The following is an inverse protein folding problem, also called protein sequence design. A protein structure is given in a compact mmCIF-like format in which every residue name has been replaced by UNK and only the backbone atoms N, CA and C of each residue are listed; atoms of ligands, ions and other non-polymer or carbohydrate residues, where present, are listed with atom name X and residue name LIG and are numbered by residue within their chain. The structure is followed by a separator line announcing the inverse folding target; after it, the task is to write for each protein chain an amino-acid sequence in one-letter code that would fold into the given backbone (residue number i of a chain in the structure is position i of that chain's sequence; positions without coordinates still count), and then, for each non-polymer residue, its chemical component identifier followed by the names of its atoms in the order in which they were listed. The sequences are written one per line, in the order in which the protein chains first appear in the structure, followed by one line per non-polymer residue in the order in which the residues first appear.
data_IF_352165886492
#
_entry.id   IF_352165886492
#
_cell.length_a   1.000
_cell.length_b   1.000
_cell.length_c   1.000
_cell.angle_alpha   90.00
_cell.angle_beta   90.00
_cell.angle_gamma   90.00
#
_symmetry.space_group_name_H-M   'P 1'
#
loop_
_entity.id
_entity.type
_entity.pdbx_description
1 polymer ?
#
# COMPACT_ATOMS: atom_id res chain seq x y z
N UNK A 1 28.55 5.88 -3.23
CA UNK A 1 27.49 5.56 -4.43
C UNK A 1 26.17 6.37 -4.50
N UNK A 2 25.77 7.21 -5.29
CA UNK A 2 24.65 7.86 -5.31
C UNK A 2 23.76 6.95 -5.19
N UNK A 3 23.48 6.42 -3.62
CA UNK A 3 22.09 5.59 -3.49
C UNK A 3 20.90 6.80 -3.85
N UNK A 4 20.89 6.22 -5.37
CA UNK A 4 18.48 6.42 -5.52
C UNK A 4 17.99 6.08 -4.73
N UNK A 5 17.16 6.94 -3.59
CA UNK A 5 16.35 6.43 -2.84
C UNK A 5 15.04 5.41 -3.84
N UNK A 6 14.50 4.79 -3.11
CA UNK A 6 13.35 4.77 -3.97
C UNK A 6 12.02 4.97 -3.33
N UNK A 7 11.22 4.93 -3.94
CA UNK A 7 9.92 5.62 -3.49
C UNK A 7 8.41 4.65 -3.61
N UNK A 8 7.38 4.48 -3.10
CA UNK A 8 6.32 4.02 -2.95
C UNK A 8 5.05 5.23 -2.60
N UNK A 9 3.77 4.80 -3.49
CA UNK A 9 2.98 6.25 -3.45
C UNK A 9 1.51 4.66 -2.46
N UNK A 10 1.35 5.92 -1.58
CA UNK A 10 0.26 5.15 -0.71
C UNK A 10 -1.38 5.98 -0.57
N UNK A 11 -2.22 4.98 -0.37
CA UNK A 11 -3.75 6.08 -0.09
C UNK A 11 -4.63 5.48 0.86
N UNK A 12 -5.26 6.12 1.42
CA UNK A 12 -6.33 5.49 2.35
C UNK A 12 -7.56 6.54 1.61
N UNK A 13 -8.55 5.38 1.63
CA UNK A 13 -9.89 5.90 1.34
C UNK A 13 -11.02 5.42 2.24
N UNK A 14 -12.07 6.08 2.06
CA UNK A 14 -13.07 5.47 2.59
C UNK A 14 -13.83 3.97 2.25
N UNK A 15 -14.41 3.61 3.57
CA UNK A 15 -14.90 1.96 3.29
C UNK A 15 -15.80 1.86 1.81
N UNK A 16 -16.60 2.42 1.18
CA UNK A 16 -17.23 1.95 0.06
C UNK A 16 -16.06 2.02 -1.06
N UNK A 17 -15.31 2.96 -1.35
CA UNK A 17 -14.31 3.39 -2.48
C UNK A 17 -12.88 1.94 -1.83
N UNK A 18 -12.85 1.60 -0.96
CA UNK A 18 -12.09 0.72 -0.63
C UNK A 18 -12.71 -0.93 -0.86
N UNK A 19 -13.81 -0.80 -0.65
CA UNK A 19 -14.65 -1.99 -1.05
C UNK A 19 -14.77 -2.11 -2.32
N UNK A 20 -15.32 -1.00 -3.37
CA UNK A 20 -14.78 -1.07 -4.85
C UNK A 20 -13.98 -1.50 -5.62
N UNK A 21 -12.60 -1.00 -4.49
CA UNK A 21 -11.21 -1.25 -5.25
C UNK A 21 -10.89 -2.88 -4.81
N UNK A 22 -11.57 -3.50 -4.08
CA UNK A 22 -11.37 -4.32 -3.37
C UNK A 22 -12.13 -5.40 -4.50
N UNK A 23 -12.93 -5.07 -4.71
CA UNK A 23 -14.02 -6.17 -5.24
C UNK A 23 -14.41 -5.70 -6.45
N UNK A 24 -13.36 -5.39 -7.03
CA UNK A 24 -13.32 -4.68 -8.62
C UNK A 24 -15.07 -4.14 -9.28
N UNK A 25 -15.45 -3.55 -7.85
CA UNK A 25 -17.27 -3.15 -8.36
C UNK A 25 -16.92 -1.36 -9.14
N UNK A 26 -18.04 -1.23 -9.75
CA UNK A 26 -17.79 0.04 -10.43
C UNK A 26 -18.41 1.17 -9.28
N UNK A 27 -17.47 1.81 -8.93
CA UNK A 27 -17.42 3.34 -8.37
C UNK A 27 -16.86 4.37 -9.23
N UNK A 28 -17.33 5.54 -9.56
CA UNK A 28 -16.57 6.44 -10.37
C UNK A 28 -14.81 7.08 -9.65
N UNK A 29 -14.85 7.13 -7.99
CA UNK A 29 -13.53 7.11 -7.32
C UNK A 29 -12.59 6.03 -7.66
N UNK A 30 -12.85 4.86 -7.38
CA UNK A 30 -12.00 3.41 -7.71
C UNK A 30 -12.12 3.68 -9.07
N UNK A 31 -12.66 3.56 -10.31
CA UNK A 31 -12.36 3.54 -11.68
C UNK A 31 -11.53 4.92 -11.51
N UNK A 32 -11.00 5.94 -11.00
CA UNK A 32 -10.69 7.15 -11.60
C UNK A 32 -8.90 6.69 -11.06
N UNK A 33 -9.06 6.01 -9.55
CA UNK A 33 -7.68 5.84 -8.76
C UNK A 33 -7.11 4.57 -9.98
N UNK A 34 -8.12 3.65 -10.29
CA UNK A 34 -7.39 2.23 -11.21
C UNK A 34 -7.36 2.81 -12.79
N UNK A 35 -7.58 3.71 -13.36
CA UNK A 35 -7.22 4.07 -14.64
C UNK A 35 -5.92 4.96 -14.20
N UNK A 36 -5.89 5.96 -13.32
CA UNK A 36 -4.37 6.92 -13.07
C UNK A 36 -3.41 5.64 -12.63
N UNK A 37 -3.85 4.74 -12.05
CA UNK A 37 -2.40 3.37 -11.91
C UNK A 37 -1.89 3.27 -12.78
N UNK A 38 -2.91 2.63 -13.68
CA UNK A 38 -2.91 2.02 -14.98
C UNK A 38 -1.93 2.86 -16.07
N UNK A 39 -2.48 3.98 -16.06
CA UNK A 39 -1.41 4.76 -17.07
C UNK A 39 0.13 4.93 -16.56
N UNK A 40 0.25 4.81 -15.18
CA UNK A 40 1.58 4.97 -14.60
C UNK A 40 2.15 3.86 -14.68
N UNK A 41 1.57 2.56 -15.15
CA UNK A 41 2.16 1.03 -15.12
C UNK A 41 2.18 0.62 -13.73
N UNK A 42 0.85 0.68 -12.75
CA UNK A 42 0.62 0.53 -11.20
C UNK A 42 -0.18 0.13 -11.07
N UNK A 43 -0.49 -0.77 -9.89
CA UNK A 43 -1.99 -1.38 -9.59
C UNK A 43 -1.82 -0.98 -8.21
N UNK A 44 -3.21 -0.64 -7.73
CA UNK A 44 -3.74 -0.39 -5.87
C UNK A 44 -3.49 -1.78 -5.89
N UNK A 45 -2.74 -2.24 -4.29
CA UNK A 45 -2.59 -3.34 -3.60
C UNK A 45 -3.39 -2.95 -2.46
N UNK A 46 -4.50 -3.67 -1.76
CA UNK A 46 -4.97 -3.45 -0.30
C UNK A 46 -3.79 -4.25 0.50
N UNK A 47 -3.19 -2.68 1.75
CA UNK A 47 -2.18 -3.54 2.46
C UNK A 47 -3.03 -4.78 2.99
N UNK A 48 -4.40 -4.40 3.86
CA UNK A 48 -4.86 -5.93 4.32
C UNK A 48 -4.89 -6.96 3.57
N UNK A 49 -5.11 -7.17 2.02
CA UNK A 49 -5.17 -8.17 1.21
C UNK A 49 -3.48 -8.98 1.10
N UNK A 50 -3.14 -7.87 0.80
CA UNK A 50 -1.53 -8.09 0.97
C UNK A 50 -0.76 -8.90 1.97
N UNK A 51 -0.90 -8.67 3.08
CA UNK A 51 -0.92 -9.34 4.58
C UNK A 51 -1.21 -10.64 4.37
N UNK A 52 -2.76 -10.35 4.22
CA UNK A 52 -3.63 -12.28 3.94
C UNK A 52 -2.58 -12.75 3.14
N UNK A 53 -2.15 -12.53 2.04
CA UNK A 53 -1.57 -13.20 0.73
C UNK A 53 -1.04 -13.59 1.18
N UNK A 54 0.08 -12.84 2.02
CA UNK A 54 1.74 -13.57 2.43
C UNK A 54 1.27 -14.31 3.82
N UNK A 55 0.62 -14.25 4.53
CA UNK A 55 0.64 -15.48 5.99
C UNK A 55 0.01 -16.46 4.81
N UNK A 56 -1.10 -16.69 3.69
CA UNK A 56 -0.99 -17.48 3.00
C UNK A 56 0.18 -18.55 2.47
N UNK A 57 0.85 -17.61 1.73
CA UNK A 57 2.19 -17.86 1.10
C UNK A 57 3.18 -18.52 1.92
N UNK A 58 3.11 -18.32 3.51
CA UNK A 58 4.32 -18.52 4.05
C UNK A 58 3.82 -19.60 4.61
N UNK A 59 2.42 -20.13 5.19
CA UNK A 59 2.27 -20.93 5.33
C UNK A 59 1.91 -22.39 4.51
N UNK A 60 1.71 -21.99 3.56
CA UNK A 60 1.89 -23.30 2.55
C UNK A 60 3.31 -23.65 1.92
N UNK A 61 4.36 -22.62 2.05
CA UNK A 61 5.60 -22.96 2.12
C UNK A 61 6.53 -23.17 3.30
N UNK A 62 5.73 -23.48 4.23
CA UNK A 62 6.39 -24.16 5.48
C UNK A 62 7.67 -22.65 6.08
N UNK A 63 7.45 -21.56 5.75
CA UNK A 63 8.06 -20.54 6.50
C UNK A 63 7.40 -19.41 7.34
N UNK A 64 6.34 -19.60 7.83
CA UNK A 64 5.62 -19.25 9.29
C UNK A 64 6.37 -19.23 10.59
N UNK A 65 7.97 -19.79 10.05
CA UNK A 65 9.10 -19.14 11.65
C UNK A 65 9.33 -18.32 11.54
N UNK A 66 9.60 -17.60 10.58
CA UNK A 66 9.72 -15.67 10.67
C UNK A 66 8.62 -14.91 11.17
N UNK A 67 9.47 -14.10 12.02
CA UNK A 67 9.06 -13.26 13.30
C UNK A 67 8.07 -12.39 11.80
N UNK A 68 8.33 -11.70 10.75
CA UNK A 68 7.36 -11.27 10.46
C UNK A 68 6.11 -11.78 10.05
N UNK A 69 5.90 -13.26 10.04
CA UNK A 69 4.72 -14.12 9.66
C UNK A 69 3.69 -13.37 11.34
N UNK A 70 4.99 -14.11 12.26
CA UNK A 70 4.11 -13.94 13.83
C UNK A 70 2.87 -12.38 13.88
N UNK A 71 4.28 -10.96 13.46
CA UNK A 71 3.68 -9.91 13.56
C UNK A 71 2.57 -9.78 12.60
N UNK A 72 2.62 -10.09 11.23
CA UNK A 72 2.01 -10.05 10.03
C UNK A 72 0.23 -10.69 10.78
N UNK A 73 0.16 -12.07 11.16
CA UNK A 73 -0.99 -12.90 11.23
C UNK A 73 -1.49 -11.87 12.59
N UNK A 74 -0.85 -11.71 13.38
CA UNK A 74 -1.69 -10.50 14.80
C UNK A 74 -2.08 -9.39 14.17
N UNK A 75 -1.72 -8.72 12.93
CA UNK A 75 -2.07 -7.69 12.49
C UNK A 75 -3.50 -7.87 11.84
N UNK A 76 -3.43 -8.91 11.19
CA UNK A 76 -4.76 -9.62 10.83
C UNK A 76 -5.53 -9.82 11.59
N UNK A 77 -5.67 -10.10 12.38
CA UNK A 77 -6.59 -10.84 13.54
C UNK A 77 -7.06 -9.58 14.33
N UNK A 78 -6.22 -8.39 14.54
CA UNK A 78 -6.72 -7.93 15.49
C UNK A 78 -7.71 -6.35 14.67
N UNK A 79 -8.71 -6.56 15.25
CA UNK A 79 -10.54 -5.71 14.35
C UNK A 79 -9.84 -4.08 13.98
N UNK A 80 -9.17 -3.82 15.01
CA UNK A 80 -9.04 -2.27 14.99
C UNK A 80 -8.19 -2.03 13.87
N UNK A 81 -6.85 -2.79 13.77
CA UNK A 81 -5.88 -2.54 13.16
C UNK A 81 -6.35 -2.95 11.26
N UNK A 82 -7.04 -4.25 11.39
CA UNK A 82 -7.88 -4.87 10.43
C UNK A 82 -8.94 -3.61 9.38
N UNK A 83 -9.52 -2.91 10.48
CA UNK A 83 -10.06 -1.82 9.82
C UNK A 83 -9.55 -0.42 9.12
N UNK A 84 -8.09 -0.62 9.89
CA UNK A 84 -7.53 0.39 9.13
C UNK A 84 -6.15 0.48 8.12
N UNK A 85 -6.31 -0.92 8.00
CA UNK A 85 -5.53 -1.69 6.76
C UNK A 85 -6.48 -2.16 5.31
N UNK A 86 -7.84 -2.30 5.48
CA UNK A 86 -8.44 -2.52 4.52
C UNK A 86 -8.74 -0.90 3.45
N UNK A 87 -8.75 -0.68 4.49
CA UNK A 87 -8.85 0.83 3.73
C UNK A 87 -7.46 1.95 3.27
N UNK A 88 -6.19 0.89 3.27
CA UNK A 88 -5.16 1.52 2.82
C UNK A 88 -4.66 0.96 1.86
N UNK A 89 -4.45 1.38 1.11
CA UNK A 89 -3.24 0.77 -0.61
C UNK A 89 -2.25 1.46 -0.75
N UNK A 90 -1.47 0.67 -1.06
CA UNK A 90 -0.34 1.03 -1.76
C UNK A 90 0.35 0.57 -3.13
N UNK A 91 0.60 1.36 -3.88
CA UNK A 91 0.60 1.12 -5.40
C UNK A 91 1.85 0.44 -5.65
N UNK A 92 1.71 -0.93 -6.68
CA UNK A 92 2.99 -1.66 -6.92
C UNK A 92 3.19 -1.47 -8.36
N UNK A 93 4.49 -1.28 -8.91
CA UNK A 93 4.81 -1.84 -10.34
C UNK A 93 5.09 -3.13 -10.54
N UNK A 94 4.50 -3.97 -11.21
CA UNK A 94 4.79 -5.49 -11.42
C UNK A 94 4.62 -6.01 -9.87
N UNK A 95 5.70 -6.48 -9.75
CA UNK A 95 5.94 -6.98 -8.48
C UNK A 95 6.60 -5.65 -7.15
N UNK A 96 7.47 -5.11 -7.49
CA UNK A 96 8.00 -4.26 -7.40
C UNK A 96 7.18 -3.04 -5.92
N UNK A 97 7.41 -3.18 -4.85
CA UNK A 97 6.64 -2.06 -3.98
C UNK A 97 7.25 -0.66 -3.87
N UNK A 98 8.15 -0.58 -4.57
CA UNK A 98 8.84 0.45 -4.32
C UNK A 98 9.89 1.15 -5.51
N UNK A 99 10.02 1.89 -6.33
CA UNK A 99 10.09 2.23 -7.97
C UNK A 99 10.80 3.53 -7.96
N UNK A 100 11.42 4.24 -8.79
CA UNK A 100 11.67 5.16 -8.95
C UNK A 100 10.98 6.67 -8.79
N UNK A 101 11.83 7.84 -8.33
CA UNK A 101 11.06 8.92 -7.34
C UNK A 101 10.38 9.37 -8.50
N UNK A 102 10.98 9.70 -10.07
CA UNK A 102 10.20 9.98 -11.48
C UNK A 102 8.78 9.73 -11.48
N UNK A 103 8.79 8.16 -11.01
CA UNK A 103 7.79 7.41 -11.62
C UNK A 103 6.42 7.90 -9.99
N UNK A 104 7.09 7.97 -8.76
CA UNK A 104 6.22 8.06 -7.42
C UNK A 104 5.75 9.07 -7.41
N UNK A 105 6.89 10.64 -7.82
CA UNK A 105 6.08 11.64 -8.18
C UNK A 105 5.26 12.19 -9.04
N UNK A 106 5.32 11.38 -10.01
CA UNK A 106 4.63 11.81 -11.38
C UNK A 106 2.72 10.80 -10.93
N UNK A 107 2.69 9.95 -10.12
CA UNK A 107 1.32 9.37 -9.55
C UNK A 107 1.30 10.13 -8.95
N UNK A 108 2.04 10.40 -7.48
CA UNK A 108 1.22 11.15 -6.60
C UNK A 108 0.95 12.46 -7.32
N UNK A 109 0.93 12.89 -7.94
CA UNK A 109 0.78 14.34 -8.65
C UNK A 109 -0.68 13.93 -9.15
N UNK A 110 -1.20 12.98 -10.19
CA UNK A 110 -1.89 12.76 -10.55
C UNK A 110 -3.12 11.83 -9.49
N UNK A 111 -2.64 11.60 -8.71
CA UNK A 111 -3.23 11.12 -7.65
C UNK A 111 -3.86 12.66 -6.28
N UNK A 112 -3.46 13.67 -6.89
CA UNK A 112 -3.44 14.95 -5.89
C UNK A 112 -4.83 15.50 -5.78
N UNK A 113 -5.17 15.81 -7.08
CA UNK A 113 -6.69 16.63 -7.62
C UNK A 113 -7.55 15.21 -6.61
N UNK A 114 -7.86 14.07 -6.71
CA UNK A 114 -8.67 13.41 -5.83
C UNK A 114 -8.53 13.37 -4.65
N UNK A 115 -7.24 13.86 -3.70
CA UNK A 115 -6.90 13.96 -2.54
C UNK A 115 -7.82 15.30 -1.93
N UNK A 116 -7.76 16.29 -2.77
CA UNK A 116 -7.71 17.91 -3.31
C UNK A 116 -9.37 18.02 -2.75
N UNK A 117 -10.10 17.04 -3.14
CA UNK A 117 -11.65 16.91 -3.58
C UNK A 117 -12.39 16.23 -2.87
N UNK A 118 -11.52 15.42 -1.61
CA UNK A 118 -12.24 14.42 -0.39
C UNK A 118 -12.35 13.31 -0.59
N UNK A 119 -12.05 12.39 -2.26
CA UNK A 119 -12.28 11.58 -2.87
C UNK A 119 -11.36 10.06 -1.92
N UNK A 120 -10.13 11.00 -1.87
CA UNK A 120 -8.99 10.18 -0.84
C UNK A 120 -8.62 10.77 0.33
N UNK A 121 -8.83 10.25 1.29
CA UNK A 121 -8.45 10.69 2.78
C UNK A 121 -6.96 11.22 3.28
N UNK A 122 -6.21 10.44 2.55
CA UNK A 122 -5.12 10.54 3.24
C UNK A 122 -4.10 9.79 1.64
N UNK A 123 -2.94 10.71 1.39
CA UNK A 123 -2.01 10.28 0.17
C UNK A 123 -0.42 10.96 0.53
N UNK A 124 0.20 9.30 0.28
CA UNK A 124 1.62 9.39 1.00
C UNK A 124 2.46 9.15 0.14
N UNK A 125 3.45 9.50 -0.36
CA UNK A 125 4.60 9.58 -0.51
C UNK A 125 5.74 8.92 0.06
N UNK A 126 6.59 7.57 0.48
CA UNK A 126 7.32 7.39 1.19
C UNK A 126 8.42 6.87 0.67
N UNK A 127 9.82 7.62 1.21
CA UNK A 127 10.94 7.46 0.14
C UNK A 127 11.81 6.07 1.30
N UNK A 128 12.63 5.61 0.81
CA UNK A 128 13.48 4.13 1.21
C UNK A 128 14.57 4.82 1.98
N UNK A 129 14.79 5.89 2.62
CA UNK A 129 15.81 6.43 3.38
C UNK A 129 15.67 5.75 4.50
N UNK A 130 16.32 4.79 5.18
CA UNK A 130 16.31 4.49 6.88
C UNK A 130 15.98 5.24 7.58
N UNK A 131 16.95 6.89 7.77
CA UNK A 131 16.35 7.93 8.08
C UNK A 131 14.86 8.21 8.54
N UNK A 132 13.99 8.08 7.68
CA UNK A 132 12.80 8.55 7.49
C UNK A 132 11.84 7.67 7.82
N UNK A 133 11.80 6.23 7.79
CA UNK A 133 11.08 5.07 7.69
C UNK A 133 11.53 4.46 9.63
N UNK A 134 10.69 4.10 10.61
CA UNK A 134 10.38 3.81 11.88
C UNK A 134 11.72 2.92 11.92
N UNK A 135 12.51 3.20 12.96
CA UNK A 135 13.59 2.51 13.41
C UNK A 135 13.22 1.46 14.45
N UNK A 136 13.35 -0.05 14.38
CA UNK A 136 13.50 -1.10 15.42
C UNK A 136 13.86 -0.84 16.77
N UNK A 137 13.14 -0.64 18.01
CA UNK A 137 13.43 -0.13 19.00
C UNK A 137 14.92 -0.76 19.24
N UNK A 138 15.84 -0.40 19.62
CA UNK A 138 17.03 -0.11 19.86
C UNK A 138 17.06 -1.81 21.27
N UNK A 139 17.54 -3.02 21.22
CA UNK A 139 17.77 -3.81 22.31
C UNK A 139 18.55 -3.75 22.81
N UNK A 140 17.83 -2.91 24.52
CA UNK A 140 18.71 -2.74 25.42
C UNK A 140 18.92 -3.90 26.00
#
# INVERSE_FOLDING_TARGET
MNDMWLYQVRIRVNSDVSNNLRTNKPNETAEQIVAIAKRHGTRPVCTYDAFCDYCSEAEANGIEKYSLYDWTKQTIENQEKKEKHIKSFAFYKDNDQIYEKTLAVALHGDLLPLKKNGAIEELTLIDSNPKNNPQPPSKK
#
